data_IF_500690768617
#
_entry.id   IF_500690768617
#
_cell.length_a   1.000
_cell.length_b   1.000
_cell.length_c   1.000
_cell.angle_alpha   90.00
_cell.angle_beta   90.00
_cell.angle_gamma   90.00
#
_symmetry.space_group_name_H-M   'P 1'
#
loop_
_entity.id
_entity.type
_entity.pdbx_description
1 polymer ?
#
# COMPACT_ATOMS: atom_id res chain seq x y z
N UNK A 1 27.25 9.11 -45.92
CA UNK A 1 25.82 9.25 -45.73
C UNK A 1 25.08 8.14 -45.91
N UNK A 2 24.73 7.65 -46.96
CA UNK A 2 23.87 6.86 -47.73
C UNK A 2 24.58 5.44 -47.35
N UNK A 3 25.58 5.01 -47.27
CA UNK A 3 26.34 3.33 -46.52
C UNK A 3 25.23 3.43 -45.49
N UNK A 4 25.36 3.77 -44.55
CA UNK A 4 25.05 3.98 -42.92
C UNK A 4 23.70 3.25 -42.80
N UNK A 5 22.75 4.39 -44.17
CA UNK A 5 21.35 4.20 -44.17
C UNK A 5 20.82 2.81 -44.78
N UNK A 6 21.67 2.12 -45.59
CA UNK A 6 21.42 1.04 -46.13
C UNK A 6 21.70 0.02 -45.03
N UNK A 7 22.88 0.13 -44.48
CA UNK A 7 23.65 -0.97 -42.84
C UNK A 7 21.96 -0.73 -42.05
N UNK A 8 21.56 0.23 -42.62
CA UNK A 8 20.40 0.27 -40.86
C UNK A 8 19.50 -0.40 -41.50
N UNK A 9 18.82 0.03 -42.55
CA UNK A 9 17.82 -0.69 -43.55
C UNK A 9 17.88 -2.07 -43.33
N UNK A 10 19.18 -2.76 -43.62
CA UNK A 10 19.45 -4.40 -43.82
C UNK A 10 19.39 -4.91 -42.02
N UNK A 11 19.74 -4.56 -41.18
CA UNK A 11 19.46 -4.60 -39.67
C UNK A 11 18.20 -4.79 -39.35
N UNK A 12 17.51 -4.11 -40.15
CA UNK A 12 16.29 -4.04 -39.50
C UNK A 12 15.41 -5.34 -40.61
N UNK A 13 15.72 -5.37 -41.88
CA UNK A 13 15.40 -6.74 -42.73
C UNK A 13 15.74 -7.46 -42.03
N UNK A 14 16.90 -8.09 -41.29
CA UNK A 14 17.27 -9.41 -40.43
C UNK A 14 16.73 -9.58 -39.18
N UNK A 15 16.33 -8.59 -38.71
CA UNK A 15 15.58 -8.52 -37.33
C UNK A 15 14.26 -8.85 -37.96
N UNK A 16 13.51 -7.96 -38.94
CA UNK A 16 11.95 -9.04 -38.72
C UNK A 16 12.01 -10.46 -39.17
N UNK A 17 13.09 -10.67 -40.36
CA UNK A 17 12.59 -11.83 -40.80
C UNK A 17 12.95 -13.13 -39.61
N UNK A 18 13.97 -12.39 -38.42
CA UNK A 18 14.44 -13.13 -37.01
C UNK A 18 12.89 -13.38 -36.59
N UNK A 19 11.87 -12.41 -36.20
CA UNK A 19 10.45 -12.59 -35.70
C UNK A 19 9.88 -13.18 -36.22
N UNK A 20 9.42 -12.74 -37.92
CA UNK A 20 8.74 -13.68 -38.37
C UNK A 20 8.71 -15.29 -38.75
N UNK A 21 9.64 -15.77 -38.29
CA UNK A 21 10.86 -17.35 -38.15
C UNK A 21 10.66 -17.69 -36.27
N UNK A 22 9.80 -16.75 -35.59
CA UNK A 22 9.64 -17.08 -34.58
C UNK A 22 10.88 -16.85 -33.29
N UNK A 23 11.79 -16.00 -34.25
CA UNK A 23 13.03 -16.17 -32.59
C UNK A 23 12.75 -14.65 -32.69
N UNK A 24 12.77 -14.74 -30.99
CA UNK A 24 12.78 -13.13 -30.20
C UNK A 24 14.16 -13.02 -30.76
N UNK A 25 14.33 -11.83 -30.73
CA UNK A 25 15.89 -10.99 -30.97
C UNK A 25 16.38 -10.61 -29.68
N UNK A 26 17.66 -10.64 -29.68
CA UNK A 26 18.27 -10.32 -28.13
C UNK A 26 18.32 -11.14 -27.27
N UNK A 27 18.44 -11.01 -25.75
CA UNK A 27 18.60 -11.57 -24.88
C UNK A 27 16.48 -12.14 -24.44
N UNK A 28 16.85 -13.83 -24.16
CA UNK A 28 15.77 -14.03 -23.44
C UNK A 28 15.30 -14.14 -21.90
N UNK A 29 13.98 -14.11 -22.15
CA UNK A 29 13.63 -13.69 -20.46
C UNK A 29 14.27 -15.19 -19.71
N UNK A 30 14.29 -15.10 -18.46
CA UNK A 30 14.48 -15.88 -17.19
C UNK A 30 13.72 -16.80 -16.92
N UNK A 31 14.21 -18.18 -17.24
CA UNK A 31 13.91 -20.02 -17.57
C UNK A 31 13.83 -20.49 -18.96
N UNK A 32 14.27 -19.42 -19.86
CA UNK A 32 15.07 -20.00 -21.03
C UNK A 32 16.29 -19.28 -21.14
N UNK A 33 17.12 -19.91 -22.11
CA UNK A 33 18.81 -19.42 -22.41
C UNK A 33 18.75 -19.94 -24.63
N UNK A 34 19.57 -18.79 -24.58
CA UNK A 34 20.06 -18.75 -26.09
C UNK A 34 20.88 -19.93 -26.03
N UNK A 35 20.60 -21.13 -27.17
CA UNK A 35 21.66 -22.19 -27.86
C UNK A 35 22.16 -21.78 -28.92
N UNK A 36 23.45 -22.09 -28.94
CA UNK A 36 24.22 -22.69 -30.34
C UNK A 36 24.68 -23.84 -30.36
N UNK A 37 24.45 -25.10 -31.15
CA UNK A 37 24.72 -26.01 -30.96
C UNK A 37 24.45 -26.29 -32.37
N UNK A 38 25.87 -26.60 -33.37
CA UNK A 38 25.77 -27.62 -34.19
C UNK A 38 25.26 -26.86 -35.47
N UNK A 39 25.54 -25.31 -35.42
CA UNK A 39 25.41 -24.48 -36.30
C UNK A 39 23.63 -23.71 -36.43
N UNK A 40 22.66 -24.54 -35.26
CA UNK A 40 21.77 -24.30 -35.00
C UNK A 40 21.75 -23.23 -33.90
N UNK A 41 20.98 -21.89 -33.86
CA UNK A 41 20.69 -21.29 -32.86
C UNK A 41 19.25 -20.94 -32.36
N UNK A 42 18.99 -21.57 -31.24
CA UNK A 42 17.68 -21.57 -31.07
C UNK A 42 17.63 -21.16 -29.56
N UNK A 43 16.01 -21.26 -28.99
CA UNK A 43 15.45 -20.87 -27.53
C UNK A 43 15.01 -22.14 -26.84
N UNK A 44 15.51 -22.51 -25.85
CA UNK A 44 14.98 -24.06 -24.79
C UNK A 44 15.15 -23.02 -23.71
N UNK A 45 14.36 -24.33 -23.03
CA UNK A 45 13.74 -24.02 -21.67
C UNK A 45 15.04 -24.41 -20.70
N UNK A 46 15.45 -23.08 -20.18
CA UNK A 46 16.07 -23.21 -18.94
C UNK A 46 16.14 -24.83 -17.77
N UNK A 47 16.97 -25.47 -17.71
CA UNK A 47 16.89 -26.53 -16.79
C UNK A 47 16.89 -26.44 -15.81
N UNK A 48 17.75 -25.67 -14.99
CA UNK A 48 17.23 -25.02 -13.53
C UNK A 48 16.57 -24.07 -13.55
N UNK A 49 16.05 -23.33 -14.11
CA UNK A 49 14.90 -21.77 -14.14
C UNK A 49 13.69 -21.78 -14.46
N UNK A 50 13.46 -23.25 -15.31
CA UNK A 50 11.88 -22.96 -16.34
C UNK A 50 11.18 -23.24 -14.85
N UNK A 51 11.35 -24.88 -14.01
CA UNK A 51 10.32 -25.30 -13.81
C UNK A 51 9.65 -24.23 -12.19
N UNK A 52 11.02 -23.69 -11.46
CA UNK A 52 10.72 -22.43 -10.99
C UNK A 52 9.37 -21.66 -11.64
N UNK A 53 9.44 -21.01 -13.17
CA UNK A 53 9.17 -20.25 -13.41
C UNK A 53 7.62 -20.49 -13.84
N UNK A 54 7.50 -21.90 -14.41
CA UNK A 54 6.47 -22.53 -14.05
C UNK A 54 5.49 -23.01 -12.89
N UNK A 55 6.13 -22.66 -11.74
CA UNK A 55 5.49 -23.37 -11.14
C UNK A 55 4.90 -21.44 -9.78
N UNK A 56 6.16 -20.42 -10.25
CA UNK A 56 5.51 -18.95 -9.85
C UNK A 56 4.50 -18.62 -10.79
N UNK A 57 4.13 -19.02 -12.22
CA UNK A 57 2.58 -18.63 -12.83
C UNK A 57 1.27 -19.16 -11.94
N UNK A 58 2.06 -20.60 -11.44
CA UNK A 58 0.91 -21.38 -11.25
C UNK A 58 0.41 -20.86 -9.39
N UNK A 59 1.43 -20.45 -8.77
CA UNK A 59 1.28 -19.90 -7.17
C UNK A 59 0.34 -18.45 -7.62
N UNK A 60 0.24 -17.85 -8.41
CA UNK A 60 -0.09 -16.50 -8.55
C UNK A 60 -1.62 -16.18 -9.19
N UNK A 61 -1.72 -17.86 -9.73
CA UNK A 61 -3.11 -18.20 -10.42
C UNK A 61 -3.97 -18.96 -8.84
N UNK A 62 -3.43 -19.53 -8.26
CA UNK A 62 -3.91 -19.50 -7.17
C UNK A 62 -3.93 -18.55 -5.87
N UNK A 63 -3.56 -17.34 -6.06
CA UNK A 63 -4.08 -16.02 -5.24
C UNK A 63 -2.62 -15.77 -4.82
N UNK A 64 -1.91 -16.16 -4.68
CA UNK A 64 -0.18 -15.38 -4.26
C UNK A 64 -0.07 -14.17 -4.90
N UNK A 65 0.31 -13.23 -3.84
CA UNK A 65 0.50 -11.86 -4.49
C UNK A 65 1.80 -11.68 -5.09
N UNK A 66 2.54 -10.52 -5.50
CA UNK A 66 3.52 -10.74 -6.08
C UNK A 66 4.88 -10.63 -5.33
N UNK A 67 4.83 -9.87 -3.59
CA UNK A 67 5.47 -10.24 -2.55
C UNK A 67 5.76 -11.34 -1.88
N UNK A 68 4.50 -12.28 -1.39
CA UNK A 68 4.54 -13.90 -1.60
C UNK A 68 5.58 -14.78 -2.80
N UNK A 69 5.61 -14.36 -3.90
CA UNK A 69 6.58 -14.78 -4.77
C UNK A 69 7.57 -14.56 -4.42
N UNK A 70 7.93 -13.00 -4.10
CA UNK A 70 9.31 -13.07 -4.05
C UNK A 70 9.98 -13.82 -2.97
N UNK A 71 9.51 -13.94 -2.01
CA UNK A 71 9.47 -14.26 -0.84
C UNK A 71 10.00 -15.65 -0.76
N UNK A 72 8.98 -16.77 -2.07
CA UNK A 72 9.00 -17.83 -1.89
C UNK A 72 10.76 -17.94 -2.87
N UNK A 73 10.61 -17.39 -3.31
CA UNK A 73 11.47 -17.10 -4.61
C UNK A 73 12.93 -17.56 -4.38
N UNK A 74 13.14 -16.45 -3.41
CA UNK A 74 14.04 -16.37 -2.34
C UNK A 74 14.68 -17.52 -1.03
N UNK A 75 13.17 -18.10 -0.81
CA UNK A 75 13.59 -19.25 0.07
C UNK A 75 13.99 -20.70 -0.70
N UNK A 76 13.15 -20.74 -1.90
CA UNK A 76 13.91 -21.83 -2.86
C UNK A 76 15.06 -21.58 -3.65
N UNK A 77 16.21 -20.65 -3.15
CA UNK A 77 16.92 -20.53 -3.78
C UNK A 77 16.96 -19.85 -5.62
N UNK A 78 15.51 -18.62 -6.19
CA UNK A 78 15.85 -19.05 -7.36
C UNK A 78 16.09 -18.01 -7.65
N UNK A 79 17.28 -17.70 -8.76
CA UNK A 79 18.12 -16.53 -8.85
C UNK A 79 18.27 -16.31 -10.69
N UNK A 80 17.83 -14.74 -10.63
CA UNK A 80 17.92 -14.37 -12.51
C UNK A 80 19.50 -15.12 -13.24
N UNK A 81 19.55 -15.21 -13.88
CA UNK A 81 20.68 -15.34 -15.08
C UNK A 81 22.32 -14.76 -14.56
N UNK A 82 21.96 -13.73 -13.64
CA UNK A 82 23.52 -13.71 -13.04
C UNK A 82 23.61 -13.95 -11.62
N UNK A 83 23.00 -14.97 -11.38
CA UNK A 83 22.84 -15.65 -9.91
C UNK A 83 22.53 -14.66 -8.90
N UNK A 84 21.98 -13.42 -9.30
CA UNK A 84 21.52 -12.11 -8.22
C UNK A 84 20.12 -13.30 -7.63
N UNK A 85 19.62 -12.50 -6.40
CA UNK A 85 18.39 -12.67 -6.35
C UNK A 85 17.19 -11.75 -6.97
N UNK A 86 15.78 -12.48 -7.39
CA UNK A 86 14.94 -11.49 -7.79
C UNK A 86 14.44 -10.44 -7.17
N UNK A 87 14.46 -8.96 -7.78
CA UNK A 87 14.06 -8.14 -7.76
C UNK A 87 12.06 -8.01 -7.66
N UNK A 88 11.48 -7.46 -6.98
CA UNK A 88 9.99 -7.37 -6.85
C UNK A 88 9.59 -6.77 -8.35
N UNK A 89 10.39 -6.23 -8.87
CA UNK A 89 9.90 -5.59 -10.20
C UNK A 89 10.30 -6.71 -10.95
N UNK A 90 11.44 -7.31 -11.24
CA UNK A 90 11.41 -8.35 -11.89
C UNK A 90 10.39 -9.57 -12.17
N UNK A 91 9.77 -9.69 -10.90
CA UNK A 91 8.61 -10.82 -10.76
C UNK A 91 7.83 -10.21 -11.39
N UNK A 92 7.10 -8.81 -11.32
CA UNK A 92 6.16 -8.63 -12.30
C UNK A 92 6.21 -8.54 -13.41
N UNK A 93 7.55 -8.21 -14.18
CA UNK A 93 7.93 -8.20 -15.35
C UNK A 93 7.73 -9.13 -15.49
N UNK A 94 8.22 -10.59 -15.41
CA UNK A 94 8.45 -11.94 -15.49
C UNK A 94 6.92 -12.08 -15.92
N UNK A 95 5.74 -12.32 -15.00
CA UNK A 95 4.57 -12.63 -14.78
C UNK A 95 3.84 -11.18 -16.05
N UNK A 96 4.20 -10.75 -16.47
CA UNK A 96 3.28 -9.69 -17.62
C UNK A 96 3.98 -10.26 -18.93
N UNK A 97 4.88 -10.84 -19.35
CA UNK A 97 5.68 -11.46 -20.73
C UNK A 97 4.93 -12.34 -21.09
N UNK A 98 3.99 -12.43 -22.25
CA UNK A 98 3.66 -13.22 -23.08
C UNK A 98 4.44 -13.98 -23.79
N UNK A 99 5.73 -14.30 -23.64
CA UNK A 99 6.65 -14.80 -24.00
C UNK A 99 6.64 -16.18 -23.57
N UNK A 100 6.15 -16.38 -22.15
CA UNK A 100 5.96 -17.44 -21.67
C UNK A 100 5.00 -18.38 -22.10
N UNK A 101 3.81 -18.32 -22.51
CA UNK A 101 2.71 -18.64 -22.98
C UNK A 101 3.37 -18.93 -24.69
N UNK A 102 4.20 -17.98 -25.36
CA UNK A 102 4.07 -18.54 -26.80
C UNK A 102 4.58 -17.37 -27.30
N UNK A 103 3.85 -16.34 -27.27
CA UNK A 103 3.90 -14.89 -27.83
C UNK A 103 4.60 -14.24 -27.50
N UNK A 104 5.41 -13.00 -28.61
CA UNK A 104 6.11 -11.68 -28.40
C UNK A 104 5.91 -10.45 -28.98
N UNK A 105 6.08 -9.69 -28.59
CA UNK A 105 6.03 -8.17 -29.27
C UNK A 105 7.30 -7.94 -29.60
N UNK A 106 7.98 -7.31 -30.70
CA UNK A 106 8.99 -7.00 -30.81
C UNK A 106 9.03 -5.74 -31.49
N UNK A 107 9.74 -4.77 -30.95
CA UNK A 107 9.55 -3.27 -30.54
C UNK A 107 8.52 -3.13 -29.58
N UNK A 108 8.68 -2.71 -28.71
CA UNK A 108 7.57 -2.81 -27.90
C UNK A 108 6.69 -1.60 -27.69
N UNK A 109 5.30 -2.07 -27.40
CA UNK A 109 4.35 -0.72 -27.94
C UNK A 109 4.45 -0.38 -29.58
N UNK A 110 4.91 -1.61 -30.42
CA UNK A 110 4.63 -1.87 -31.66
C UNK A 110 3.30 -2.24 -32.24
N UNK A 111 2.77 -2.67 -31.26
CA UNK A 111 1.55 -3.80 -31.58
C UNK A 111 1.98 -4.93 -32.83
N UNK A 112 3.32 -5.11 -33.11
CA UNK A 112 3.87 -6.33 -33.67
C UNK A 112 4.01 -7.66 -33.33
N UNK A 113 2.92 -8.30 -33.29
CA UNK A 113 2.98 -9.66 -32.46
C UNK A 113 3.15 -11.02 -32.98
N UNK A 114 4.23 -11.74 -32.62
CA UNK A 114 4.76 -12.79 -33.64
C UNK A 114 4.92 -14.22 -32.60
N UNK A 115 4.37 -15.33 -33.43
CA UNK A 115 4.49 -16.01 -32.67
C UNK A 115 5.72 -16.72 -32.25
N UNK A 116 6.29 -17.27 -31.01
CA UNK A 116 7.29 -17.91 -30.75
C UNK A 116 7.52 -19.05 -31.11
N UNK A 117 8.62 -19.54 -31.90
CA UNK A 117 8.98 -20.79 -32.25
C UNK A 117 9.44 -22.14 -30.56
N UNK A 118 9.55 -21.03 -29.59
CA UNK A 118 10.34 -21.51 -28.25
C UNK A 118 9.16 -22.78 -27.87
N UNK A 119 9.64 -23.81 -27.25
CA UNK A 119 8.15 -24.47 -26.14
C UNK A 119 7.98 -23.63 -24.78
N UNK A 120 6.77 -23.37 -25.23
CA UNK A 120 6.21 -22.73 -24.00
C UNK A 120 6.18 -23.21 -22.28
N UNK A 121 6.55 -22.75 -21.31
CA UNK A 121 6.55 -22.72 -20.17
C UNK A 121 5.05 -22.86 -19.36
N UNK A 122 4.70 -22.13 -20.07
CA UNK A 122 2.83 -22.45 -19.53
C UNK A 122 1.76 -22.20 -20.59
N UNK A 123 0.75 -22.14 -20.73
CA UNK A 123 -0.69 -22.50 -21.42
C UNK A 123 -0.77 -20.65 -21.32
N UNK A 124 -1.44 -20.30 -22.14
CA UNK A 124 -2.56 -19.29 -22.31
C UNK A 124 -3.52 -18.93 -21.24
N UNK A 125 -4.00 -19.92 -20.54
CA UNK A 125 -5.11 -19.67 -19.84
C UNK A 125 -4.64 -19.87 -18.89
N UNK A 126 -3.33 -20.03 -18.45
CA UNK A 126 -2.93 -20.11 -16.85
C UNK A 126 -2.15 -18.30 -16.93
N UNK A 127 -1.42 -18.11 -17.90
CA UNK A 127 -1.21 -16.76 -18.13
C UNK A 127 -2.61 -15.74 -18.11
N UNK A 128 -3.70 -15.76 -18.65
CA UNK A 128 -4.52 -14.97 -18.40
C UNK A 128 -4.97 -14.77 -16.78
N UNK A 129 -5.39 -16.28 -16.30
CA UNK A 129 -5.59 -16.10 -14.87
C UNK A 129 -4.76 -15.61 -13.92
N UNK A 130 -3.65 -15.31 -14.34
CA UNK A 130 -2.60 -15.20 -13.90
C UNK A 130 -2.53 -13.66 -13.83
N UNK A 131 -3.12 -13.08 -15.05
CA UNK A 131 -2.79 -11.72 -15.26
C UNK A 131 -4.41 -11.10 -14.59
N UNK A 132 -5.56 -11.74 -14.47
CA UNK A 132 -6.20 -10.86 -14.12
C UNK A 132 -6.11 -10.94 -12.28
N UNK A 133 -5.29 -11.85 -12.13
CA UNK A 133 -4.66 -11.84 -10.59
C UNK A 133 -4.27 -10.18 -10.15
N UNK A 134 -3.58 -9.69 -11.23
CA UNK A 134 -2.65 -9.09 -10.84
C UNK A 134 -2.98 -7.71 -11.22
N UNK A 135 -4.31 -7.39 -11.66
CA UNK A 135 -5.20 -6.24 -12.40
C UNK A 135 -5.59 -5.55 -10.63
N UNK A 136 -4.98 -3.99 -10.50
CA UNK A 136 -5.29 -3.67 -9.04
C UNK A 136 -6.20 -2.92 -9.89
N UNK A 137 -7.44 -2.75 -8.62
CA UNK A 137 -8.46 -1.69 -8.90
C UNK A 137 -7.84 0.01 -9.20
N UNK A 138 -8.04 0.84 -9.83
CA UNK A 138 -8.03 2.02 -10.21
C UNK A 138 -7.90 2.87 -9.04
N UNK A 139 -6.65 3.32 -8.40
CA UNK A 139 -6.56 4.03 -7.45
C UNK A 139 -7.50 5.40 -6.73
N UNK A 140 -8.28 5.91 -6.08
CA UNK A 140 -9.17 6.51 -6.15
C UNK A 140 -8.41 7.86 -6.12
N UNK A 141 -8.89 9.04 -6.75
CA UNK A 141 -8.91 10.29 -6.80
C UNK A 141 -7.88 10.57 -5.61
N UNK A 142 -6.77 11.59 -5.65
CA UNK A 142 -6.30 12.03 -4.52
C UNK A 142 -7.11 13.01 -4.00
N UNK A 143 -7.17 13.26 -2.78
CA UNK A 143 -7.71 13.91 -1.89
C UNK A 143 -9.22 13.50 -1.41
N UNK A 144 -9.55 12.37 -2.67
CA UNK A 144 -11.09 11.86 -2.28
C UNK A 144 -11.26 10.82 -1.27
N UNK A 145 -10.86 11.02 -0.18
CA UNK A 145 -10.45 10.48 0.99
C UNK A 145 -10.19 11.52 1.95
N UNK A 146 -10.98 11.68 3.23
CA UNK A 146 -11.05 12.58 4.25
C UNK A 146 -10.94 11.75 5.53
N UNK A 147 -10.16 10.97 5.83
CA UNK A 147 -10.04 10.21 7.68
C UNK A 147 -9.33 11.05 8.41
N UNK A 148 -10.15 11.25 9.37
CA UNK A 148 -10.07 12.43 10.46
C UNK A 148 -8.60 12.82 10.98
N UNK A 149 -8.35 11.60 11.16
CA UNK A 149 -6.62 11.35 11.88
C UNK A 149 -5.57 11.06 11.35
N UNK A 150 -5.57 11.09 9.71
CA UNK A 150 -4.91 10.75 8.85
C UNK A 150 -3.35 12.07 9.26
N UNK A 151 -2.26 11.17 9.63
CA UNK A 151 -1.04 11.81 8.98
C UNK A 151 -1.13 12.72 11.06
N UNK A 152 -1.42 12.00 11.77
CA UNK A 152 -1.41 12.91 13.02
C UNK A 152 -0.75 12.16 13.83
N UNK A 153 -0.94 10.41 13.82
CA UNK A 153 0.03 9.91 14.58
C UNK A 153 1.06 9.03 13.81
N UNK A 154 2.17 8.27 14.66
CA UNK A 154 2.98 7.78 14.45
C UNK A 154 3.03 6.20 14.93
N UNK A 155 3.52 5.39 14.48
CA UNK A 155 3.69 3.92 15.33
C UNK A 155 4.83 3.89 15.82
N UNK A 156 4.39 3.68 16.87
CA UNK A 156 5.59 3.26 18.09
C UNK A 156 7.20 2.20 17.84
N UNK A 157 6.20 1.60 17.01
CA UNK A 157 7.35 0.33 17.25
C UNK A 157 7.93 0.22 15.34
N UNK A 158 7.61 1.50 14.53
CA UNK A 158 8.55 1.51 13.70
C UNK A 158 8.73 3.14 12.86
N UNK A 159 7.98 3.95 13.61
CA UNK A 159 8.07 5.54 13.36
C UNK A 159 6.78 5.69 11.76
N UNK A 160 6.66 4.70 10.95
CA UNK A 160 6.01 5.08 9.88
C UNK A 160 4.31 5.79 10.81
N UNK A 161 3.91 6.42 9.75
CA UNK A 161 2.78 6.88 9.87
C UNK A 161 1.27 6.24 10.52
N UNK A 162 0.83 6.75 10.94
CA UNK A 162 -1.03 5.37 10.71
C UNK A 162 -1.66 5.83 9.92
N UNK A 163 -2.29 5.59 9.45
CA UNK A 163 -3.25 5.91 7.93
C UNK A 163 -4.33 5.43 8.36
N UNK A 164 -5.79 5.59 8.02
CA UNK A 164 -7.30 5.40 8.11
C UNK A 164 -7.48 4.63 7.04
N UNK A 165 -8.34 3.70 6.83
CA UNK A 165 -9.20 3.47 5.97
C UNK A 165 -10.43 3.27 5.66
N UNK A 166 -11.49 3.62 5.33
CA UNK A 166 -12.72 3.32 5.65
C UNK A 166 -13.71 2.47 4.46
N UNK A 167 -14.21 1.70 5.45
CA UNK A 167 -14.77 0.33 4.83
C UNK A 167 -16.02 0.16 4.65
N UNK A 168 -16.67 -0.09 3.95
CA UNK A 168 -18.32 -0.27 3.52
C UNK A 168 -18.91 -1.08 3.98
N UNK A 169 -19.45 -1.84 5.05
CA UNK A 169 -20.41 -2.36 5.36
C UNK A 169 -21.77 -2.72 4.77
N UNK A 170 -21.83 -3.15 3.26
CA UNK A 170 -23.13 -3.24 3.17
C UNK A 170 -24.72 -4.08 4.24
N UNK A 171 -25.35 -3.46 3.83
CA UNK A 171 -26.65 -4.51 4.68
C UNK A 171 -27.75 -4.44 3.74
N UNK A 172 -28.68 -5.32 3.88
CA UNK A 172 -29.85 -5.65 3.47
C UNK A 172 -30.87 -4.98 3.56
N UNK A 173 -31.78 -3.72 2.51
CA UNK A 173 -32.21 -2.80 2.41
C UNK A 173 -32.46 -1.60 2.99
N UNK A 174 -30.95 -1.21 3.49
CA UNK A 174 -30.25 -0.01 4.00
C UNK A 174 -29.27 0.72 3.48
N UNK A 175 -28.80 2.11 4.11
CA UNK A 175 -27.19 2.53 2.91
C UNK A 175 -26.39 1.72 3.96
N UNK A 176 -25.29 1.06 3.27
CA UNK A 176 -24.61 0.67 3.57
C UNK A 176 -23.67 1.34 4.84
N UNK A 177 -23.32 0.93 5.97
CA UNK A 177 -22.73 1.61 7.22
C UNK A 177 -20.87 1.56 6.79
N UNK A 178 -20.83 2.84 6.71
CA UNK A 178 -19.14 3.56 6.85
C UNK A 178 -18.50 3.49 8.22
N UNK A 179 -17.50 2.50 8.35
CA UNK A 179 -16.62 1.80 9.56
C UNK A 179 -15.40 2.75 9.40
N UNK A 180 -14.48 3.39 9.65
CA UNK A 180 -13.46 3.40 9.93
C UNK A 180 -12.62 2.80 10.79
N UNK A 181 -11.05 2.54 10.06
CA UNK A 181 -9.98 2.11 10.69
C UNK A 181 -8.87 2.52 10.82
N UNK A 182 -8.04 2.71 11.38
CA UNK A 182 -6.50 2.95 11.77
C UNK A 182 -5.58 1.53 11.70
N UNK A 183 -4.66 2.03 11.11
CA UNK A 183 -3.42 0.87 11.27
C UNK A 183 -1.80 1.36 10.89
N UNK A 184 -1.09 1.46 10.92
CA UNK A 184 0.58 1.48 10.54
C UNK A 184 0.37 1.49 8.74
N UNK A 185 1.05 2.65 8.24
CA UNK A 185 0.82 2.56 6.79
C UNK A 185 1.92 1.54 6.22
N UNK A 186 2.58 0.86 7.16
CA UNK A 186 4.09 -0.08 7.27
C UNK A 186 5.05 0.21 6.13
N UNK A 187 4.95 1.92 5.58
CA UNK A 187 5.96 2.54 4.94
C UNK A 187 7.39 2.04 5.28
N UNK A 188 7.34 1.99 6.95
CA UNK A 188 8.93 2.07 7.18
C UNK A 188 9.67 0.64 7.08
N UNK A 189 8.54 -0.18 7.69
CA UNK A 189 8.56 -1.73 8.35
C UNK A 189 7.36 -2.37 7.65
N UNK A 190 7.91 -3.32 6.61
CA UNK A 190 6.39 -4.29 5.74
C UNK A 190 6.35 -5.25 7.35
N UNK A 191 6.72 -5.24 7.65
CA UNK A 191 6.53 -6.69 8.75
C UNK A 191 5.88 -5.82 10.37
N UNK A 192 5.95 -5.26 10.27
CA UNK A 192 5.45 -4.13 11.25
C UNK A 192 3.79 -5.07 12.21
N UNK A 193 4.39 -5.37 13.55
CA UNK A 193 2.58 -6.27 13.87
C UNK A 193 2.02 -4.94 14.82
N UNK A 194 1.87 -3.92 14.31
CA UNK A 194 1.20 -3.43 15.54
C UNK A 194 -0.62 -3.42 15.09
N UNK A 195 -1.30 -3.74 15.21
CA UNK A 195 -2.62 -3.95 15.31
C UNK A 195 -3.78 -2.97 14.66
N UNK A 196 -4.31 -3.26 13.93
CA UNK A 196 -5.57 -2.40 13.22
C UNK A 196 -6.57 -2.30 14.17
N UNK A 197 -6.97 -0.75 14.41
CA UNK A 197 -8.41 -0.49 15.53
C UNK A 197 -9.10 0.17 14.66
N UNK A 198 -10.43 0.56 15.61
CA UNK A 198 -11.09 1.69 15.22
C UNK A 198 -11.69 2.84 15.73
N UNK A 199 -12.01 3.99 14.74
CA UNK A 199 -11.84 5.64 15.09
C UNK A 199 -12.50 5.44 16.72
N UNK A 200 -13.29 4.42 17.21
CA UNK A 200 -13.77 4.77 18.49
C UNK A 200 -12.89 4.14 19.44
N UNK A 201 -11.96 3.40 19.28
CA UNK A 201 -10.89 3.21 20.33
C UNK A 201 -9.86 4.66 19.97
N UNK A 202 -9.32 4.69 19.04
CA UNK A 202 -8.99 5.73 18.77
C UNK A 202 -9.08 7.06 19.53
N UNK A 203 -10.30 7.25 19.76
CA UNK A 203 -11.14 8.53 20.34
C UNK A 203 -11.04 8.15 22.30
N UNK A 204 -11.43 6.50 22.32
CA UNK A 204 -11.26 6.01 23.46
C UNK A 204 -9.80 6.64 24.44
N UNK A 205 -8.34 5.73 22.91
CA UNK A 205 -7.02 6.25 23.82
C UNK A 205 -6.60 7.62 24.03
N UNK A 206 -7.24 8.74 22.89
CA UNK A 206 -6.88 9.86 23.25
C UNK A 206 -7.06 10.84 24.57
N UNK A 207 -8.80 10.49 25.08
CA UNK A 207 -9.17 10.43 26.30
C UNK A 207 -8.49 10.39 27.25
N UNK A 208 -8.09 8.88 27.45
CA UNK A 208 -7.00 8.71 28.43
C UNK A 208 -6.07 8.99 28.34
N UNK A 209 -5.16 9.58 27.25
CA UNK A 209 -4.10 9.79 27.18
C UNK A 209 -3.81 11.28 27.51
N UNK A 210 -4.79 12.22 27.51
CA UNK A 210 -5.42 13.51 27.53
C UNK A 210 -5.29 13.57 28.86
N UNK A 211 -6.47 12.89 29.87
CA UNK A 211 -6.56 12.78 31.13
C UNK A 211 -5.00 12.59 31.84
N UNK A 212 -4.23 11.77 31.67
CA UNK A 212 -3.23 11.62 32.12
C UNK A 212 -2.27 12.56 32.25
N UNK A 213 -1.99 12.84 30.59
CA UNK A 213 -0.76 14.26 30.41
C UNK A 213 -1.73 15.93 31.48
N UNK A 214 -2.81 16.06 31.40
CA UNK A 214 -3.35 16.89 32.55
C UNK A 214 -2.85 16.67 33.43
N UNK A 215 -3.13 15.25 34.21
CA UNK A 215 -3.10 14.94 35.59
C UNK A 215 -1.36 15.26 35.51
N UNK A 216 -0.25 14.67 35.34
CA UNK A 216 1.15 14.47 35.27
C UNK A 216 1.73 15.13 34.71
N UNK A 217 1.21 15.94 33.53
CA UNK A 217 2.02 16.77 32.52
C UNK A 217 1.79 17.99 32.11
N UNK A 218 0.91 18.50 32.98
CA UNK A 218 0.10 19.98 32.43
C UNK A 218 0.71 20.76 31.44
N UNK A 219 1.71 21.44 31.88
CA UNK A 219 2.73 22.16 30.82
C UNK A 219 3.06 21.52 29.62
N UNK A 220 3.13 20.52 29.07
CA UNK A 220 2.58 19.69 28.09
C UNK A 220 1.54 19.78 26.89
N UNK A 221 0.59 20.79 27.66
CA UNK A 221 -0.18 21.14 26.82
C UNK A 221 -1.01 22.15 26.68
N UNK A 222 -0.37 22.49 25.26
CA UNK A 222 -0.33 24.43 24.71
C UNK A 222 -1.99 24.48 24.51
N UNK A 223 -2.79 25.07 24.62
CA UNK A 223 -4.05 25.67 24.19
C UNK A 223 -3.88 26.34 23.04
N UNK A 224 -4.61 25.71 22.41
CA UNK A 224 -4.73 27.01 20.85
C UNK A 224 -5.63 27.91 21.06
N UNK A 225 -5.58 29.07 20.04
CA UNK A 225 -7.01 29.91 20.48
C UNK A 225 -7.89 29.13 19.91
N UNK A 226 -8.03 28.53 19.25
CA UNK A 226 -9.51 27.85 18.92
C UNK A 226 -9.67 26.78 19.90
N UNK A 227 -9.22 25.96 20.84
CA UNK A 227 -9.26 25.44 21.54
C UNK A 227 -10.06 26.11 22.58
N UNK A 228 -9.08 27.47 23.04
CA UNK A 228 -9.62 28.72 23.93
C UNK A 228 -11.13 28.88 24.07
N UNK A 229 -11.19 29.46 22.83
CA UNK A 229 -12.37 29.71 22.05
C UNK A 229 -13.54 28.61 22.17
N UNK A 230 -13.44 27.31 21.96
CA UNK A 230 -14.30 26.34 22.39
C UNK A 230 -14.68 25.94 23.38
N UNK A 231 -14.05 25.84 24.57
CA UNK A 231 -13.78 25.68 26.07
C UNK A 231 -14.91 26.97 26.12
N UNK A 232 -14.70 28.16 26.34
CA UNK A 232 -15.96 29.44 26.10
C UNK A 232 -16.90 29.27 25.30
N UNK A 233 -17.16 28.74 24.47
CA UNK A 233 -18.69 27.77 23.82
C UNK A 233 -19.23 27.19 24.83
N UNK A 234 -18.10 25.99 24.80
CA UNK A 234 -19.04 24.97 25.85
C UNK A 234 -19.56 25.22 27.08
N UNK A 235 -18.35 26.26 27.70
CA UNK A 235 -18.93 26.60 29.11
C UNK A 235 -19.99 27.54 29.25
N UNK A 236 -20.35 28.46 28.13
CA UNK A 236 -21.20 29.44 28.22
C UNK A 236 -22.82 28.19 27.97
N UNK A 237 -23.06 27.28 26.84
CA UNK A 237 -24.10 26.33 26.97
C UNK A 237 -24.04 25.35 28.18
N UNK A 238 -23.09 25.00 28.58
CA UNK A 238 -23.45 23.99 30.26
C UNK A 238 -23.76 24.85 30.88
N UNK A 239 -23.47 26.07 31.17
CA UNK A 239 -24.35 27.35 31.96
C UNK A 239 -25.51 27.32 32.17
N UNK A 240 -26.09 27.36 30.92
CA UNK A 240 -27.36 28.12 30.14
C UNK A 240 -28.47 26.83 30.30
N UNK A 241 -27.54 25.77 30.32
CA UNK A 241 -28.11 24.34 30.42
C UNK A 241 -28.21 23.75 32.15
N UNK A 242 -27.58 23.93 32.94
CA UNK A 242 -27.48 24.03 34.36
C UNK A 242 -28.81 24.66 34.92
N UNK A 243 -28.61 26.00 34.46
CA UNK A 243 -29.35 27.31 34.85
C UNK A 243 -31.38 26.74 34.44
N UNK A 244 -31.22 25.94 33.23
CA UNK A 244 -32.30 25.55 33.46
C UNK A 244 -33.10 24.39 33.77
N UNK A 245 -32.26 23.76 34.50
CA UNK A 245 -32.58 22.86 35.81
C UNK A 245 -32.33 23.42 36.88
N UNK A 246 -32.05 24.61 37.16
CA UNK A 246 -32.14 25.26 38.34
C UNK A 246 -30.77 24.50 39.47
N UNK A 247 -30.11 24.09 38.82
CA UNK A 247 -28.62 23.74 38.92
C UNK A 247 -27.72 24.98 39.20
N UNK A 248 -26.87 25.55 40.02
CA UNK A 248 -26.17 26.84 40.19
C UNK A 248 -24.80 26.09 39.32
N UNK A 249 -24.41 26.97 38.64
CA UNK A 249 -23.07 26.44 37.99
C UNK A 249 -21.43 26.88 38.31
N UNK A 250 -21.65 28.18 39.33
CA UNK A 250 -20.59 28.49 39.97
C UNK A 250 -19.52 27.29 40.71
N UNK A 251 -20.29 26.37 41.24
CA UNK A 251 -19.07 25.86 41.42
C UNK A 251 -18.28 24.60 41.01
N UNK A 252 -18.27 24.83 39.53
CA UNK A 252 -17.72 24.06 38.56
C UNK A 252 -17.02 24.60 37.48
N UNK A 253 -15.90 25.32 37.63
CA UNK A 253 -15.11 25.68 36.00
C UNK A 253 -15.17 24.49 35.30
N UNK A 254 -15.26 24.85 33.82
CA UNK A 254 -14.91 23.82 32.65
C UNK A 254 -13.60 23.54 32.69
N UNK A 255 -13.05 22.28 32.48
CA UNK A 255 -11.19 21.53 32.73
C UNK A 255 -11.17 22.05 31.26
N UNK A 256 -10.12 21.80 30.75
CA UNK A 256 -9.59 21.27 29.33
C UNK A 256 -9.89 20.15 28.94
N UNK A 257 -9.95 18.95 29.35
CA UNK A 257 -10.37 17.59 29.77
C UNK A 257 -11.60 17.49 29.62
N UNK A 258 -12.21 18.10 29.67
CA UNK A 258 -13.73 18.13 29.90
C UNK A 258 -14.48 18.13 28.67
N UNK A 259 -13.75 19.75 28.27
CA UNK A 259 -14.24 20.09 26.64
C UNK A 259 -13.86 19.03 25.31
N UNK A 260 -11.91 18.66 25.98
CA UNK A 260 -11.41 17.52 24.96
C UNK A 260 -12.23 16.50 24.90
N UNK A 261 -12.97 15.89 26.02
CA UNK A 261 -13.84 14.57 25.83
C UNK A 261 -15.21 15.19 24.88
N UNK A 262 -15.90 16.16 25.56
CA UNK A 262 -17.15 16.75 24.56
C UNK A 262 -16.38 16.78 22.72
N UNK A 263 -15.61 17.33 22.98
CA UNK A 263 -14.43 17.64 21.29
C UNK A 263 -14.54 16.46 20.45
N UNK A 264 -13.64 15.27 21.30
CA UNK A 264 -13.60 14.26 20.89
C UNK A 264 -14.34 12.92 20.54
N UNK A 265 -15.91 13.84 21.03
CA UNK A 265 -17.02 12.68 20.76
C UNK A 265 -17.88 12.82 19.62
N UNK A 266 -18.77 13.96 20.06
CA UNK A 266 -19.52 15.22 19.23
C UNK A 266 -19.20 16.43 18.60
N UNK A 267 -17.85 17.05 18.64
CA UNK A 267 -17.55 17.76 17.90
C UNK A 267 -17.19 17.42 16.56
N UNK A 268 -16.78 18.87 16.05
CA UNK A 268 -16.69 18.78 14.29
C UNK A 268 -15.28 18.04 14.20
N UNK A 269 -14.93 17.66 12.94
CA UNK A 269 -13.65 16.83 12.33
C UNK A 269 -12.18 17.84 12.75
N UNK A 270 -12.77 19.24 12.88
CA UNK A 270 -11.49 20.27 12.93
C UNK A 270 -12.01 20.53 14.49
N UNK A 271 -12.60 20.33 15.50
CA UNK A 271 -12.84 20.34 16.94
C UNK A 271 -11.51 19.24 17.20
N UNK A 272 -11.73 17.62 16.52
CA UNK A 272 -11.07 16.83 16.93
C UNK A 272 -9.58 17.07 16.48
N UNK A 273 -9.56 17.77 15.43
CA UNK A 273 -7.88 17.59 15.38
C UNK A 273 -7.46 18.78 15.90
N UNK A 274 -8.00 19.95 16.17
CA UNK A 274 -7.63 21.14 17.29
C UNK A 274 -6.83 20.24 18.98
N UNK A 275 -7.85 19.20 19.43
CA UNK A 275 -7.37 18.58 20.44
C UNK A 275 -6.45 18.16 20.26
N UNK A 276 -5.72 17.47 19.22
CA UNK A 276 -4.82 16.84 19.24
C UNK A 276 -3.78 17.88 18.86
N UNK A 277 -3.79 18.88 18.47
CA UNK A 277 -2.45 19.80 18.26
C UNK A 277 -2.32 20.54 19.64
N UNK A 278 -2.79 20.33 20.64
CA UNK A 278 -2.56 20.79 21.82
C UNK A 278 -0.95 20.46 22.36
N UNK A 279 -0.70 19.12 21.60
CA UNK A 279 0.46 18.08 21.84
C UNK A 279 1.55 19.30 20.74
N UNK A 280 2.80 19.38 21.25
CA UNK A 280 4.13 20.25 20.33
C UNK A 280 4.52 19.02 19.53
N UNK A 281 4.28 17.75 20.10
CA UNK A 281 4.93 16.28 20.61
C UNK A 281 4.17 15.25 19.38
N UNK A 282 5.09 14.55 18.22
CA UNK A 282 4.31 14.10 17.73
C UNK A 282 3.88 12.64 18.38
N UNK A 283 2.64 12.66 18.45
CA UNK A 283 1.61 11.18 18.96
C UNK A 283 1.76 9.92 18.46
N UNK A 284 2.20 8.93 19.15
CA UNK A 284 2.54 7.63 19.45
C UNK A 284 1.48 6.67 19.08
N UNK A 285 1.26 5.47 18.35
CA UNK A 285 0.67 4.27 18.99
C UNK A 285 1.19 3.35 18.86
N UNK A 286 1.19 2.53 19.93
CA UNK A 286 1.16 0.73 20.57
C UNK A 286 0.18 0.17 20.81
N UNK A 287 -0.16 -1.20 20.47
CA UNK A 287 -1.04 -1.94 20.81
C UNK A 287 -2.29 -1.15 21.51
N UNK A 288 -2.63 -0.30 20.14
CA UNK A 288 -4.04 0.23 20.55
C UNK A 288 -4.09 1.81 21.65
N UNK A 289 -3.05 1.67 21.81
CA UNK A 289 -3.19 2.97 22.89
C UNK A 289 -1.92 4.11 22.40
N UNK A 290 -2.21 4.98 23.15
CA UNK A 290 -1.96 6.55 22.59
C UNK A 290 -0.56 6.70 23.56
N UNK A 291 0.55 7.56 22.78
CA UNK A 291 1.75 7.07 24.06
C UNK A 291 2.23 8.18 23.23
N UNK A 292 3.22 9.52 23.88
CA UNK A 292 4.53 10.23 24.00
C UNK A 292 5.66 9.70 23.06
N UNK A 293 6.24 8.68 23.11
CA UNK A 293 7.20 8.06 22.64
C UNK A 293 7.14 6.77 21.82
N UNK A 294 8.10 6.84 20.92
CA UNK A 294 8.51 4.92 20.36
C UNK A 294 9.20 4.07 21.43
N UNK A 295 8.92 2.99 20.81
CA UNK A 295 9.33 1.57 21.55
C UNK A 295 10.39 1.73 21.40
N UNK A 296 11.16 2.06 20.78
CA UNK A 296 12.48 1.39 19.90
C UNK A 296 13.75 2.41 20.28
#
# INVERSE_FOLDING_TARGET
>A
KLENDQKGLNVKRGIRAKCEMGWKPGPTPIGYINRSFAGIKDIIIDPDRGKFVTEMFKKVANGASGRQIKKWADKVGFNNKSGKLLTLSQVYRMLKDPFYYGEFEYSVDSGNWYKGAHKPLIDKELFNKTRRKLIVPKKSKWGSRNVLFRNIFKCAGCGATITGEEKFRKRNHRDPKRHVYYQCSKARNNQCQEPMFNEKRLIETLIRYINFMSMHHPQKIKLTSKVKAGIETYRRIREQVLLLRDINPDKETVSFTEYAKYALNEGTNEDKREIVRVFDEPLYIHNKEACSSPIN
#
